data_IF_066186569161
#
_entry.id   IF_066186569161
#
_cell.length_a   1.000
_cell.length_b   1.000
_cell.length_c   1.000
_cell.angle_alpha   90.00
_cell.angle_beta   90.00
_cell.angle_gamma   90.00
#
_symmetry.space_group_name_H-M   'P 1'
#
loop_
_entity.id
_entity.type
_entity.pdbx_description
1 polymer ?
#
# COMPACT_ATOMS: atom_id res chain seq x y z
N UNK A 1 31.45 12.30 -11.70
CA UNK A 1 30.92 11.27 -12.52
C UNK A 1 29.93 10.78 -11.85
N UNK A 2 28.47 10.51 -13.09
CA UNK A 2 27.46 9.66 -12.30
C UNK A 2 27.88 8.34 -11.81
N UNK A 3 27.83 8.31 -10.57
CA UNK A 3 27.08 7.01 -10.30
C UNK A 3 26.01 6.08 -10.10
N UNK A 4 25.53 4.87 -9.78
CA UNK A 4 24.71 4.49 -10.76
C UNK A 4 25.01 3.00 -9.14
N UNK A 5 23.54 2.78 -8.50
CA UNK A 5 23.21 1.61 -7.93
C UNK A 5 22.11 0.89 -8.69
N UNK A 6 22.71 -0.46 -9.00
CA UNK A 6 21.58 -1.24 -9.57
C UNK A 6 20.79 -1.73 -8.72
N UNK A 7 19.61 -2.84 -9.47
CA UNK A 7 18.36 -2.97 -8.52
C UNK A 7 19.01 -4.00 -8.23
N UNK A 8 18.17 -4.64 -7.11
CA UNK A 8 18.94 -5.50 -6.48
C UNK A 8 20.02 -5.76 -5.21
N UNK A 9 20.35 -4.34 -4.87
CA UNK A 9 21.43 -4.43 -3.83
C UNK A 9 20.49 -4.03 -2.43
N UNK A 10 21.43 -4.93 -1.54
CA UNK A 10 20.52 -4.86 -0.30
C UNK A 10 21.72 -4.21 1.04
N UNK A 11 20.49 -3.96 1.73
CA UNK A 11 20.89 -3.09 2.76
C UNK A 11 19.57 -4.08 3.72
N UNK A 12 20.11 -3.74 5.17
CA UNK A 12 19.72 -4.36 6.64
C UNK A 12 19.45 -3.81 7.31
N UNK A 13 18.37 -3.86 8.31
CA UNK A 13 18.23 -4.19 9.82
C UNK A 13 18.66 -5.26 10.55
N UNK A 14 19.42 -5.36 11.39
CA UNK A 14 19.44 -6.64 11.69
C UNK A 14 19.31 -7.89 11.43
N UNK A 15 18.54 -8.72 10.89
CA UNK A 15 18.83 -9.92 10.43
C UNK A 15 17.29 -9.44 9.33
N UNK A 16 16.55 -8.12 9.55
CA UNK A 16 15.86 -8.15 8.57
C UNK A 16 16.55 -7.27 7.04
N UNK A 17 16.31 -8.21 5.50
CA UNK A 17 17.09 -7.51 4.31
C UNK A 17 16.35 -6.79 4.09
N UNK A 18 16.75 -6.16 2.81
CA UNK A 18 16.11 -5.26 1.94
C UNK A 18 16.75 -4.62 0.51
N UNK A 19 15.95 -5.08 -0.73
CA UNK A 19 16.42 -4.71 -1.97
C UNK A 19 16.09 -3.87 -2.08
N UNK A 20 17.20 -2.95 -3.42
CA UNK A 20 16.33 -1.89 -4.34
C UNK A 20 15.74 -2.78 -5.25
N UNK A 21 14.31 -1.65 -5.43
CA UNK A 21 13.37 -3.07 -6.13
C UNK A 21 13.55 -1.73 -8.05
N UNK A 22 14.12 -0.46 -7.85
CA UNK A 22 14.52 0.63 -8.83
C UNK A 22 16.53 0.73 -9.15
N UNK A 23 16.72 1.11 -10.02
CA UNK A 23 18.24 1.61 -10.13
C UNK A 23 18.29 3.23 -9.48
N UNK A 24 19.35 3.26 -8.76
CA UNK A 24 19.44 4.19 -8.05
C UNK A 24 20.23 5.14 -8.65
N UNK A 25 20.09 6.82 -8.94
CA UNK A 25 21.52 7.35 -9.95
C UNK A 25 21.35 8.38 -8.67
N UNK A 26 22.98 8.48 -8.93
CA UNK A 26 23.20 9.72 -8.14
C UNK A 26 24.26 10.56 -9.09
N UNK A 27 23.08 12.03 -8.99
CA UNK A 27 23.88 12.54 -9.83
C UNK A 27 24.89 13.89 -9.65
N UNK A 28 25.85 14.03 -10.54
CA UNK A 28 27.03 14.78 -10.35
C UNK A 28 26.93 16.21 -9.55
N UNK A 29 27.56 16.42 -8.76
CA UNK A 29 27.42 17.53 -7.74
C UNK A 29 26.57 17.04 -6.77
N UNK A 30 25.81 15.87 -6.41
CA UNK A 30 24.34 15.46 -5.27
C UNK A 30 25.48 14.54 -4.40
N UNK A 31 25.33 14.05 -3.16
CA UNK A 31 26.14 13.53 -2.33
C UNK A 31 24.64 12.78 -1.59
N UNK A 32 23.44 12.62 -1.91
CA UNK A 32 22.75 11.71 -1.52
C UNK A 32 22.10 11.44 -2.59
N UNK A 33 21.11 10.27 -2.94
CA UNK A 33 19.86 9.81 -3.56
C UNK A 33 19.05 8.89 -2.86
N UNK A 34 18.06 9.47 -3.32
CA UNK A 34 16.30 8.44 -2.94
C UNK A 34 16.27 7.25 -3.63
N UNK A 35 16.02 6.17 -3.46
CA UNK A 35 15.23 5.03 -3.99
C UNK A 35 14.46 4.39 -3.18
N UNK A 36 14.01 3.35 -3.86
CA UNK A 36 12.65 2.36 -3.12
C UNK A 36 13.47 1.03 -2.89
N UNK A 37 13.20 0.72 -1.77
CA UNK A 37 13.55 -0.84 -1.35
C UNK A 37 12.36 -1.37 -0.85
N UNK A 38 12.26 -2.96 -1.13
CA UNK A 38 11.24 -4.05 -0.67
C UNK A 38 12.17 -4.94 0.21
N UNK A 39 11.18 -5.16 1.40
CA UNK A 39 11.79 -6.21 2.27
C UNK A 39 11.58 -7.47 1.79
N UNK A 40 12.43 -8.60 1.96
CA UNK A 40 12.84 -9.68 1.37
C UNK A 40 11.94 -10.99 2.50
N UNK A 41 12.17 -10.69 3.29
CA UNK A 41 11.00 -11.43 4.25
C UNK A 41 9.26 -11.15 3.92
N UNK A 42 8.76 -12.33 4.02
CA UNK A 42 7.21 -12.20 3.85
C UNK A 42 6.60 -11.37 5.30
N UNK A 43 4.86 -11.51 5.03
CA UNK A 43 4.38 -11.17 6.54
C UNK A 43 4.96 -9.47 6.95
N UNK A 44 4.34 -9.83 8.09
CA UNK A 44 4.32 -8.20 9.19
C UNK A 44 5.51 -7.97 9.33
N UNK A 45 6.62 -8.64 9.45
CA UNK A 45 7.93 -8.97 9.76
C UNK A 45 8.69 -7.34 9.21
N UNK A 46 8.85 -7.04 8.45
CA UNK A 46 9.22 -5.86 7.93
C UNK A 46 8.35 -4.54 7.87
N UNK A 47 7.07 -4.63 8.56
CA UNK A 47 6.40 -3.11 8.97
C UNK A 47 6.84 -2.87 9.92
N UNK A 48 6.13 -1.37 9.87
CA UNK A 48 6.48 -0.44 11.49
C UNK A 48 8.43 -0.49 12.01
N UNK A 49 9.15 -0.69 11.04
CA UNK A 49 10.64 0.30 11.32
C UNK A 49 10.17 1.42 11.13
N UNK A 50 10.82 2.10 12.06
CA UNK A 50 11.16 3.99 11.96
C UNK A 50 12.00 4.67 11.80
N UNK A 51 12.01 5.52 11.39
CA UNK A 51 12.89 6.32 10.25
C UNK A 51 14.52 6.00 10.91
N UNK A 52 15.34 5.85 9.97
CA UNK A 52 16.78 5.89 10.16
C UNK A 52 17.23 4.82 10.65
N UNK A 53 16.39 3.97 10.79
CA UNK A 53 16.70 2.22 11.47
C UNK A 53 17.42 1.09 10.55
N UNK A 54 17.08 0.97 9.69
CA UNK A 54 17.86 0.66 8.24
C UNK A 54 18.92 1.05 8.01
N UNK A 55 19.85 1.22 8.34
CA UNK A 55 21.40 1.68 8.24
C UNK A 55 22.64 0.66 7.90
N UNK A 56 22.40 -0.61 7.47
CA UNK A 56 23.91 -1.44 7.71
C UNK A 56 23.25 -1.59 6.13
N UNK A 57 25.09 -1.37 5.21
CA UNK A 57 24.87 -1.91 3.89
C UNK A 57 25.15 -3.68 3.71
N UNK A 58 24.81 -4.08 3.00
CA UNK A 58 25.12 -5.50 2.85
C UNK A 58 25.87 -5.67 1.98
N UNK A 59 25.57 -5.27 0.37
CA UNK A 59 26.52 -5.00 -0.27
C UNK A 59 27.64 -4.09 -0.32
N UNK A 60 28.77 -4.21 -0.38
CA UNK A 60 29.66 -3.36 -0.72
C UNK A 60 29.70 -2.54 -2.05
N UNK A 61 29.45 -0.75 -1.73
CA UNK A 61 29.51 0.05 -3.11
C UNK A 61 30.55 1.06 -2.75
N UNK A 62 31.60 1.21 -3.65
CA UNK A 62 32.92 1.65 -3.08
C UNK A 62 32.40 3.36 -2.44
N UNK A 63 31.20 3.61 -3.40
CA UNK A 63 31.42 4.98 -3.00
C UNK A 63 30.15 5.46 -2.33
N UNK A 64 29.62 4.55 -1.75
CA UNK A 64 28.58 4.56 -0.69
C UNK A 64 28.86 4.31 0.52
N UNK A 65 28.23 5.76 1.08
CA UNK A 65 29.04 5.52 2.91
C UNK A 65 27.79 5.36 3.74
N UNK A 66 26.89 5.60 3.50
CA UNK A 66 25.51 5.17 4.55
C UNK A 66 24.30 5.54 4.16
N UNK A 67 23.79 4.51 4.31
CA UNK A 67 22.04 4.13 3.88
C UNK A 67 21.00 4.66 5.40
N UNK A 68 20.17 5.35 4.81
CA UNK A 68 18.65 5.23 6.02
C UNK A 68 17.50 5.36 5.13
N UNK A 69 16.50 4.77 6.18
CA UNK A 69 15.26 4.81 5.29
C UNK A 69 14.72 6.45 6.21
N UNK A 70 13.80 6.77 5.11
CA UNK A 70 13.63 8.39 5.39
C UNK A 70 11.81 8.19 5.46
N UNK A 71 11.46 6.88 5.90
CA UNK A 71 9.85 6.83 5.71
C UNK A 71 9.81 5.50 6.76
N UNK A 72 8.53 5.71 7.36
CA UNK A 72 8.57 4.31 7.91
C UNK A 72 7.77 3.27 7.14
N UNK A 73 8.29 2.21 7.71
CA UNK A 73 8.28 1.03 6.53
C UNK A 73 6.55 0.28 6.87
N UNK A 74 6.20 -0.24 5.63
CA UNK A 74 3.85 -0.38 5.64
C UNK A 74 3.92 -0.70 4.25
N UNK A 75 3.15 -1.80 4.22
CA UNK A 75 2.67 -2.93 3.08
C UNK A 75 2.51 -3.82 3.20
N UNK A 76 3.64 -4.59 4.18
CA UNK A 76 3.15 -5.67 4.26
C UNK A 76 2.28 -6.67 4.73
N UNK A 77 2.05 -7.34 4.09
CA UNK A 77 1.26 -8.36 4.63
C UNK A 77 0.90 -9.61 5.13
N UNK A 78 0.26 -10.42 6.25
CA UNK A 78 0.31 -11.84 6.35
C UNK A 78 -0.57 -12.45 5.29
N UNK A 79 -0.08 -14.17 5.48
CA UNK A 79 -1.32 -14.84 4.34
C UNK A 79 -2.94 -14.34 5.20
N UNK A 80 -3.65 -14.29 4.13
CA UNK A 80 -4.89 -13.92 3.84
C UNK A 80 -5.79 -15.11 4.59
N UNK A 81 -6.96 -15.36 5.26
CA UNK A 81 -7.43 -16.53 6.22
C UNK A 81 -8.33 -16.96 5.22
N UNK A 82 -9.01 -18.31 5.22
CA UNK A 82 -9.99 -18.83 4.69
C UNK A 82 -10.98 -17.97 4.33
N UNK A 83 -11.54 -17.21 5.25
CA UNK A 83 -13.00 -16.55 5.26
C UNK A 83 -12.94 -15.61 4.11
N UNK A 84 -11.65 -14.89 4.01
CA UNK A 84 -11.02 -13.51 3.18
C UNK A 84 -11.17 -14.61 1.23
N UNK A 85 -10.43 -15.64 1.68
CA UNK A 85 -9.97 -16.28 0.97
C UNK A 85 -11.41 -16.73 -0.03
N UNK A 86 -12.24 -17.26 1.06
CA UNK A 86 -13.91 -17.60 0.39
C UNK A 86 -14.75 -15.86 0.01
N UNK A 87 -14.37 -15.44 0.47
CA UNK A 87 -15.07 -13.63 0.31
C UNK A 87 -14.30 -13.04 -0.92
N UNK A 88 -13.30 -13.26 -1.47
CA UNK A 88 -12.66 -13.20 -2.58
C UNK A 88 -13.06 -14.00 -4.14
N UNK A 89 -13.28 -15.38 -3.25
CA UNK A 89 -13.93 -16.35 -4.67
C UNK A 89 -15.24 -15.84 -4.78
N UNK A 90 -15.62 -15.40 -4.21
CA UNK A 90 -17.14 -15.22 -4.02
C UNK A 90 -17.48 -13.86 -4.82
N UNK A 91 -16.78 -12.97 -4.84
CA UNK A 91 -16.81 -11.58 -5.32
C UNK A 91 -15.96 -11.45 -7.19
N UNK A 92 -15.58 -12.54 -7.31
CA UNK A 92 -14.38 -13.00 -8.17
C UNK A 92 -15.39 -13.14 -9.64
N UNK A 93 -16.51 -13.21 -9.76
CA UNK A 93 -17.14 -13.56 -10.69
C UNK A 93 -17.94 -11.92 -11.50
N UNK A 94 -17.72 -10.47 -10.62
CA UNK A 94 -18.15 -9.54 -10.52
C UNK A 94 -17.10 -8.70 -11.46
N UNK A 95 -15.46 -9.13 -11.22
CA UNK A 95 -14.99 -8.53 -11.62
C UNK A 95 -14.57 -8.56 -13.19
N UNK A 96 -15.41 -9.70 -13.84
CA UNK A 96 -15.35 -9.73 -15.70
C UNK A 96 -16.31 -8.57 -15.71
N UNK A 97 -17.05 -7.80 -15.33
CA UNK A 97 -17.61 -6.84 -15.73
C UNK A 97 -16.78 -5.56 -16.21
N UNK A 98 -16.48 -5.42 -17.48
CA UNK A 98 -15.58 -3.35 -17.29
C UNK A 98 -16.81 -2.68 -17.17
N UNK A 99 -17.80 -2.98 -16.81
CA UNK A 99 -18.94 -1.57 -17.05
C UNK A 99 -18.93 -1.08 -16.31
N UNK A 100 -17.77 -1.13 -15.45
CA UNK A 100 -17.72 -0.11 -13.99
C UNK A 100 -18.88 -0.47 -13.38
N UNK A 101 -19.30 -1.79 -12.62
CA UNK A 101 -20.21 -1.86 -11.83
C UNK A 101 -19.86 -1.95 -10.44
N UNK A 102 -20.40 -1.51 -9.32
CA UNK A 102 -19.98 -1.22 -8.11
C UNK A 102 -19.40 -2.69 -7.42
N UNK A 103 -19.51 -3.57 -7.66
CA UNK A 103 -19.06 -4.75 -7.52
C UNK A 103 -17.72 -5.22 -7.69
N UNK A 104 -17.48 -4.86 -9.42
CA UNK A 104 -16.12 -4.72 -9.50
C UNK A 104 -15.25 -3.94 -8.81
N UNK A 105 -15.67 -2.50 -9.00
CA UNK A 105 -14.69 -1.78 -8.04
C UNK A 105 -14.42 -2.41 -6.78
N UNK A 106 -15.07 -3.00 -6.26
CA UNK A 106 -15.53 -3.49 -4.79
C UNK A 106 -14.48 -4.75 -4.56
N UNK A 107 -14.37 -5.61 -5.62
CA UNK A 107 -13.61 -6.90 -5.83
C UNK A 107 -11.81 -6.00 -6.10
N UNK A 108 -11.50 -5.33 -6.99
CA UNK A 108 -10.36 -4.83 -7.62
C UNK A 108 -9.85 -4.23 -6.03
N UNK A 109 -10.43 -3.35 -5.21
CA UNK A 109 -10.14 -2.62 -4.07
C UNK A 109 -10.04 -3.48 -2.78
N UNK A 110 -10.78 -4.16 -2.56
CA UNK A 110 -10.63 -5.48 -1.92
C UNK A 110 -9.24 -6.38 -2.27
N UNK A 111 -8.99 -7.08 -3.02
CA UNK A 111 -7.89 -7.78 -3.53
C UNK A 111 -6.36 -6.88 -4.06
N UNK A 112 -6.53 -5.34 -3.64
CA UNK A 112 -5.46 -4.87 -3.45
C UNK A 112 -4.65 -5.06 -2.40
N UNK A 113 -5.27 -5.30 -1.13
CA UNK A 113 -4.55 -5.09 0.10
C UNK A 113 -5.20 -6.23 0.85
N UNK A 114 -4.76 -6.75 1.88
CA UNK A 114 -5.72 -8.04 2.17
C UNK A 114 -5.56 -7.49 4.18
N UNK A 115 -5.35 -6.03 3.99
CA UNK A 115 -5.43 -5.62 5.20
C UNK A 115 -7.13 -4.59 4.85
N UNK A 116 -7.58 -3.83 4.04
CA UNK A 116 -8.44 -3.57 3.46
C UNK A 116 -9.84 -4.38 4.11
N UNK A 117 -10.64 -4.46 4.63
CA UNK A 117 -12.24 -5.03 5.21
C UNK A 117 -13.61 -4.58 4.03
N UNK A 118 -13.55 -3.49 3.83
CA UNK A 118 -14.38 -2.90 2.85
C UNK A 118 -14.35 -1.30 2.32
N UNK A 119 -14.92 -1.29 1.36
CA UNK A 119 -14.70 0.26 0.93
C UNK A 119 -16.06 0.55 0.70
N UNK A 120 -16.08 2.22 0.76
CA UNK A 120 -17.57 2.93 0.09
C UNK A 120 -16.80 3.55 -1.18
N UNK A 121 -18.19 3.15 -1.96
CA UNK A 121 -17.32 3.48 -3.75
C UNK A 121 -18.71 4.28 -4.25
N UNK A 122 -18.70 5.80 -4.60
CA UNK A 122 -20.03 6.28 -5.02
C UNK A 122 -19.36 7.53 -5.96
N UNK A 123 -20.60 7.68 -6.94
CA UNK A 123 -20.28 9.07 -7.68
C UNK A 123 -21.00 10.00 -7.34
N UNK A 124 -20.33 11.07 -7.08
CA UNK A 124 -20.95 12.24 -7.13
C UNK A 124 -22.00 12.63 -7.40
N UNK A 125 -22.91 13.16 -6.55
CA UNK A 125 -24.11 13.95 -8.11
C UNK A 125 -23.50 15.00 -8.80
N UNK A 126 -22.43 15.91 -8.61
CA UNK A 126 -22.59 16.96 -8.96
C UNK A 126 -21.14 16.62 -9.64
N UNK A 127 -20.37 15.59 -10.11
CA UNK A 127 -19.40 15.23 -10.66
C UNK A 127 -19.76 13.87 -11.62
N UNK A 128 -20.58 13.41 -12.65
CA UNK A 128 -20.58 12.37 -13.06
C UNK A 128 -19.46 11.74 -13.81
N UNK A 129 -19.27 10.53 -13.82
CA UNK A 129 -18.00 10.12 -14.49
C UNK A 129 -16.75 10.07 -13.58
N UNK A 130 -16.81 11.11 -11.77
CA UNK A 130 -15.82 10.85 -11.14
C UNK A 130 -16.45 9.48 -10.15
N UNK A 131 -15.86 8.17 -10.00
CA UNK A 131 -16.33 7.41 -9.18
C UNK A 131 -14.97 7.36 -7.47
N UNK A 132 -15.37 7.54 -6.80
CA UNK A 132 -14.60 7.88 -5.41
C UNK A 132 -15.04 6.47 -4.52
N UNK A 133 -13.73 6.51 -4.03
CA UNK A 133 -13.35 5.07 -3.54
C UNK A 133 -12.77 5.60 -2.61
N UNK A 134 -13.10 5.13 -0.91
CA UNK A 134 -12.88 5.00 0.17
C UNK A 134 -12.34 3.94 1.06
N UNK A 135 -11.04 3.49 0.99
CA UNK A 135 -11.15 2.19 1.35
C UNK A 135 -11.30 1.68 3.07
N UNK A 136 -11.73 1.24 3.48
CA UNK A 136 -12.04 0.37 5.19
C UNK A 136 -10.75 -0.24 5.46
N UNK A 137 -9.69 0.26 6.40
CA UNK A 137 -8.59 -0.63 6.76
C UNK A 137 -9.41 -1.63 7.98
N UNK A 138 -8.63 -2.61 8.38
CA UNK A 138 -8.90 -3.44 9.37
C UNK A 138 -8.73 -2.54 10.58
N UNK A 139 -9.26 -3.04 11.99
CA UNK A 139 -9.01 -2.42 12.96
C UNK A 139 -9.56 -0.46 12.83
N UNK A 140 -10.07 -0.07 11.84
CA UNK A 140 -9.87 1.30 11.85
C UNK A 140 -9.38 2.11 11.81
N UNK A 141 -7.98 1.72 11.30
CA UNK A 141 -6.60 2.68 10.80
C UNK A 141 -7.09 3.14 9.17
N UNK A 142 -6.29 4.13 9.29
CA UNK A 142 -5.47 4.91 7.82
C UNK A 142 -5.02 3.91 6.98
N UNK A 143 -5.73 4.34 5.85
CA UNK A 143 -4.55 3.68 4.34
C UNK A 143 -3.20 4.63 4.92
N UNK A 144 -1.94 3.82 4.37
CA UNK A 144 -0.79 4.06 3.75
C UNK A 144 -0.94 4.55 2.37
N UNK A 145 -0.04 5.45 2.27
CA UNK A 145 0.50 6.16 0.44
C UNK A 145 0.59 4.91 -0.36
N UNK A 146 1.52 4.08 -0.19
CA UNK A 146 1.41 2.63 -0.60
C UNK A 146 0.39 1.40 -0.92
N UNK A 147 -0.64 1.62 0.14
CA UNK A 147 -2.31 0.94 -0.15
C UNK A 147 -2.72 1.68 -1.31
N UNK A 148 -2.92 3.20 -1.22
CA UNK A 148 -3.40 3.81 -2.05
C UNK A 148 -2.79 3.62 -3.31
N UNK A 149 -1.53 3.22 -3.19
CA UNK A 149 -1.26 3.41 -4.77
C UNK A 149 -1.47 2.12 -5.21
N UNK A 150 -1.09 0.95 -4.42
CA UNK A 150 -2.41 -0.48 -4.87
C UNK A 150 -2.93 -0.37 -5.31
N UNK A 151 -4.34 0.10 -4.87
CA UNK A 151 -5.35 0.08 -5.21
C UNK A 151 -5.42 1.28 -7.22
N UNK A 152 -4.81 2.14 -6.87
CA UNK A 152 -4.62 2.99 -8.24
C UNK A 152 -4.20 1.89 -9.53
N UNK A 153 -3.16 0.95 -9.17
CA UNK A 153 -2.75 0.13 -9.55
C UNK A 153 -3.64 -1.06 -9.96
N UNK A 154 -4.07 -1.03 -9.23
CA UNK A 154 -5.41 -2.65 -9.78
C UNK A 154 -6.74 -2.03 -10.45
N UNK A 155 -6.34 -0.52 -10.34
CA UNK A 155 -7.64 0.22 -10.90
C UNK A 155 -7.14 1.07 -12.45
N UNK A 156 -6.14 0.77 -12.94
CA UNK A 156 -5.68 0.81 -14.34
C UNK A 156 -7.09 1.05 -15.27
N UNK A 157 -6.43 1.56 -16.67
CA UNK A 157 -7.54 1.84 -17.81
C UNK A 157 -8.17 0.40 -18.42
N UNK A 158 -7.36 -0.82 -18.22
CA UNK A 158 -8.06 -2.17 -18.71
C UNK A 158 -8.68 -2.42 -18.07
N UNK A 159 -9.32 -2.07 -16.91
CA UNK A 159 -10.24 -2.97 -16.00
C UNK A 159 -11.28 -1.91 -15.45
N UNK A 160 -11.70 -0.89 -15.60
CA UNK A 160 -12.39 0.19 -15.83
C UNK A 160 -13.19 0.87 -17.05
N UNK A 161 -13.94 1.39 -16.94
CA UNK A 161 -14.74 1.87 -18.19
C UNK A 161 -13.61 3.53 -18.23
N UNK A 162 -13.39 3.21 -19.59
CA UNK A 162 -12.61 4.65 -20.15
C UNK A 162 -13.40 6.10 -19.28
N UNK A 163 -14.47 6.55 -19.42
CA UNK A 163 -15.06 7.55 -18.91
C UNK A 163 -15.32 8.00 -16.88
N UNK A 164 -14.81 6.51 -16.64
CA UNK A 164 -14.72 6.68 -15.42
C UNK A 164 -13.50 7.60 -14.92
N UNK A 165 -13.66 8.34 -14.02
CA UNK A 165 -12.44 8.95 -13.30
C UNK A 165 -12.42 8.34 -11.92
N UNK A 166 -11.32 7.56 -11.81
CA UNK A 166 -11.14 7.53 -10.00
C UNK A 166 -10.48 8.53 -9.19
N UNK A 167 -11.19 8.10 -8.49
CA UNK A 167 -10.17 9.06 -6.76
C UNK A 167 -10.83 8.14 -6.35
N UNK A 168 -9.10 8.15 -5.27
CA UNK A 168 -9.34 7.28 -4.10
C UNK A 168 -8.69 8.18 -3.08
N UNK A 169 -9.67 8.44 -1.85
CA UNK A 169 -9.34 9.00 -0.93
C UNK A 169 -9.22 8.53 0.39
N UNK A 170 -8.72 9.12 1.68
CA UNK A 170 -8.37 8.48 2.74
C UNK A 170 -9.52 8.61 3.71
N UNK A 171 -10.27 7.37 4.12
CA UNK A 171 -11.55 8.08 5.47
C UNK A 171 -11.22 9.19 6.47
N UNK A 172 -12.51 9.51 6.85
CA UNK A 172 -12.19 10.50 8.05
C UNK A 172 -12.28 9.87 9.33
N UNK A 173 -11.44 10.02 10.09
CA UNK A 173 -12.01 9.41 11.20
C UNK A 173 -12.32 10.14 12.31
N UNK A 174 -13.49 9.81 12.72
CA UNK A 174 -14.20 10.61 14.21
C UNK A 174 -14.39 9.23 15.24
N UNK A 175 -13.58 10.48 16.61
CA UNK A 175 -13.50 9.43 18.32
C UNK A 175 -14.65 9.95 18.44
N UNK A 176 -15.21 9.24 19.14
CA UNK A 176 -16.91 9.16 20.14
C UNK A 176 -16.24 8.80 21.60
N UNK A 177 -16.90 8.71 22.47
CA UNK A 177 -17.23 8.15 23.79
C UNK A 177 -18.20 7.38 23.97
N UNK A 178 -18.30 6.00 24.19
CA UNK A 178 -19.80 5.40 24.91
C UNK A 178 -19.23 5.40 25.89
N UNK A 179 -20.59 6.31 26.88
CA UNK A 179 -20.87 5.62 28.21
C UNK A 179 -21.87 4.90 28.67
N UNK A 180 -22.14 3.64 29.37
CA UNK A 180 -22.82 3.10 29.33
C UNK A 180 -23.26 2.82 30.86
N UNK A 181 -23.92 3.06 31.22
CA UNK A 181 -24.69 2.43 32.86
C UNK A 181 -25.81 1.23 32.58
N UNK A 182 -25.18 0.08 33.52
CA UNK A 182 -25.93 -0.78 33.20
C UNK A 182 -26.42 -1.39 34.88
N UNK A 183 -27.71 -2.32 34.99
CA UNK A 183 -27.78 -2.75 36.06
C UNK A 183 -27.86 -4.16 36.56
N UNK A 184 -27.42 -5.10 37.19
CA UNK A 184 -27.08 -6.95 37.18
C UNK A 184 -28.56 -6.91 37.71
N UNK A 185 -29.46 -7.90 38.01
CA UNK A 185 -30.55 -8.13 38.71
C UNK A 185 -29.64 -9.61 39.84
#
# INVERSE_FOLDING_TARGET
MKKVIEKGHKIAKGNLYFESIETVTLEIGKRTAIGKVKCLSTGLIGNDIEIGEISTIVDDIPYLLSVSNITKTSGGADRENDNRYRERIRLKPKAFSVAGPHGAYLYYVLTSHQDITDSYIYTPIISPGVVKIIPLMKNGELPSSEILDLIKEKLKDDVRPLTDKVEIEKPKQFTYNINVKYWIK
#
